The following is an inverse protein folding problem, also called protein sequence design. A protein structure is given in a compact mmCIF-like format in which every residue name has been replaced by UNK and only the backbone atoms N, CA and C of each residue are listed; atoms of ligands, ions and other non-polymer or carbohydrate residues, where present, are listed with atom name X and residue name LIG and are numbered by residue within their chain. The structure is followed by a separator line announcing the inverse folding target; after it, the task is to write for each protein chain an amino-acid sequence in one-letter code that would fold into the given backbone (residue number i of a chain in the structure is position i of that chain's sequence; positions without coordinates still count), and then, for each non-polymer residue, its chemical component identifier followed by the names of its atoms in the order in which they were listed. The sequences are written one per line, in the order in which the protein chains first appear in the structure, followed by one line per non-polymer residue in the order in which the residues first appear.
data_IF_759003771687
#
_entry.id   IF_759003771687
#
_cell.length_a   1.000
_cell.length_b   1.000
_cell.length_c   1.000
_cell.angle_alpha   90.00
_cell.angle_beta   90.00
_cell.angle_gamma   90.00
#
_symmetry.space_group_name_H-M   'P 1'
#
loop_
_entity.id
_entity.type
_entity.pdbx_description
1 polymer ?
#
# COMPACT_ATOMS: atom_id res chain seq x y z
N UNK A 1 28.92 6.27 3.02
CA UNK A 1 29.26 5.12 2.14
C UNK A 1 30.26 3.63 3.48
N UNK A 2 31.19 4.65 4.25
CA UNK A 2 32.19 3.39 5.06
C UNK A 2 31.35 3.33 6.16
N UNK A 3 31.05 4.50 6.94
CA UNK A 3 30.47 4.67 8.30
C UNK A 3 29.18 3.99 8.33
N UNK A 4 28.84 4.13 7.33
CA UNK A 4 27.17 3.08 7.33
C UNK A 4 27.00 1.88 8.37
N UNK A 5 27.63 1.12 7.03
CA UNK A 5 28.21 -0.09 7.49
C UNK A 5 28.98 -0.62 8.41
N UNK A 6 29.47 0.20 9.05
CA UNK A 6 30.25 0.01 9.88
C UNK A 6 29.34 0.36 11.53
N UNK A 7 28.56 1.40 11.51
CA UNK A 7 27.49 1.89 12.33
C UNK A 7 26.08 0.43 12.06
N UNK A 8 26.25 0.02 11.00
CA UNK A 8 24.77 -0.95 10.75
C UNK A 8 24.99 -2.32 11.91
N UNK A 9 26.46 -2.67 11.95
CA UNK A 9 27.38 -3.70 13.08
C UNK A 9 27.69 -3.61 14.47
N UNK A 10 27.75 -1.80 13.99
CA UNK A 10 27.71 -1.48 15.71
C UNK A 10 26.44 -1.97 16.95
N UNK A 11 26.31 -3.04 17.25
CA UNK A 11 25.18 -3.09 18.43
C UNK A 11 23.81 -2.31 18.41
N UNK A 12 23.02 -3.01 17.79
CA UNK A 12 21.43 -2.33 18.35
C UNK A 12 20.79 -1.23 17.20
N UNK A 13 21.63 -0.56 16.36
CA UNK A 13 21.41 0.76 15.62
C UNK A 13 20.93 0.81 14.28
N UNK A 14 21.05 -0.96 13.48
CA UNK A 14 21.18 -1.35 12.25
C UNK A 14 19.42 -1.25 12.08
N UNK A 15 18.52 -0.99 12.94
CA UNK A 15 16.92 -0.89 12.95
C UNK A 15 16.15 0.10 12.14
N UNK A 16 17.31 1.57 12.36
CA UNK A 16 16.90 3.24 12.27
C UNK A 16 17.69 3.03 10.57
N UNK A 17 18.91 2.54 9.85
CA UNK A 17 19.22 2.71 8.87
C UNK A 17 19.78 1.71 7.55
N UNK A 18 18.79 1.09 6.96
CA UNK A 18 18.82 -0.14 6.29
C UNK A 18 19.82 -0.28 4.93
N UNK A 19 20.85 -0.81 5.75
CA UNK A 19 22.58 -0.68 5.14
C UNK A 19 22.49 -1.55 3.67
N UNK A 20 21.61 -2.27 3.33
CA UNK A 20 20.87 -2.56 2.16
C UNK A 20 20.91 -1.78 1.13
N UNK A 21 20.12 -0.65 1.76
CA UNK A 21 19.24 0.38 0.64
C UNK A 21 20.64 1.08 -0.03
N UNK A 22 21.47 1.43 1.40
CA UNK A 22 22.73 2.30 0.97
C UNK A 22 23.73 1.52 -0.42
N UNK A 23 23.55 0.10 -0.05
CA UNK A 23 24.66 -0.81 -1.36
C UNK A 23 23.67 -1.04 -2.44
N UNK A 24 22.53 -0.99 -2.53
CA UNK A 24 21.86 -0.84 -3.81
C UNK A 24 21.78 0.63 -4.14
N UNK A 25 21.98 1.48 -3.81
CA UNK A 25 21.85 2.86 -4.20
C UNK A 25 23.48 3.44 -4.81
N UNK A 26 24.38 2.71 -4.19
CA UNK A 26 25.64 2.92 -4.23
C UNK A 26 26.26 1.79 -5.74
N UNK A 27 25.44 0.67 -6.37
CA UNK A 27 25.03 0.44 -7.39
C UNK A 27 24.34 1.10 -8.48
N UNK A 28 23.64 1.41 -7.94
CA UNK A 28 23.01 2.53 -9.30
C UNK A 28 23.59 4.30 -9.57
N UNK A 29 24.37 4.77 -8.60
CA UNK A 29 25.31 5.63 -8.65
C UNK A 29 26.42 5.40 -9.37
N UNK A 30 27.11 3.84 -9.17
CA UNK A 30 28.11 3.72 -9.83
C UNK A 30 27.74 3.55 -11.74
N UNK A 31 26.45 2.62 -11.87
CA UNK A 31 25.89 2.82 -13.25
C UNK A 31 25.96 3.85 -13.88
N UNK A 32 25.39 5.22 -12.88
CA UNK A 32 25.24 6.64 -13.55
C UNK A 32 27.10 7.00 -13.70
N UNK A 33 27.80 6.30 -13.36
CA UNK A 33 29.03 6.88 -14.03
C UNK A 33 29.53 7.59 -12.45
N UNK A 34 29.11 8.23 -11.81
CA UNK A 34 29.23 8.63 -10.40
C UNK A 34 30.79 8.73 -9.43
N UNK A 35 30.96 6.97 -9.54
CA UNK A 35 31.53 6.29 -8.61
C UNK A 35 31.46 5.15 -9.73
N UNK A 36 32.89 4.44 -9.47
CA UNK A 36 33.54 3.66 -9.68
C UNK A 36 33.12 2.11 -9.15
N UNK A 37 32.55 1.23 -9.79
CA UNK A 37 31.65 -0.16 -9.50
C UNK A 37 32.78 -0.56 -8.71
N UNK A 38 34.28 -0.78 -8.77
CA UNK A 38 35.23 -1.49 -7.80
C UNK A 38 35.04 -1.01 -6.13
N UNK A 39 34.95 0.43 -6.43
CA UNK A 39 34.93 1.20 -5.32
C UNK A 39 33.84 1.06 -4.24
N UNK A 40 32.42 0.89 -5.11
CA UNK A 40 31.27 0.67 -4.30
C UNK A 40 31.41 -0.99 -3.92
N UNK A 41 31.93 -2.14 -4.56
CA UNK A 41 32.12 -2.99 -3.99
C UNK A 41 33.11 -3.31 -3.18
N UNK A 42 34.02 -2.85 -3.01
CA UNK A 42 35.06 -2.44 -2.18
C UNK A 42 34.76 -1.86 -0.43
N UNK A 43 33.78 -0.64 -0.09
CA UNK A 43 33.58 -0.06 0.85
C UNK A 43 32.21 -1.20 1.04
N UNK A 44 31.49 -1.61 0.27
CA UNK A 44 30.77 -2.54 1.17
C UNK A 44 31.37 -3.79 1.40
N UNK A 45 31.90 -4.35 1.02
CA UNK A 45 32.58 -5.55 1.62
C UNK A 45 33.34 -5.23 2.88
N UNK A 46 33.73 -4.09 2.76
CA UNK A 46 34.95 -3.63 4.07
C UNK A 46 33.84 -3.29 4.60
N UNK A 47 33.19 -2.18 4.70
CA UNK A 47 32.21 -1.49 5.72
C UNK A 47 31.30 -2.99 6.52
N UNK A 48 30.96 -4.04 5.72
CA UNK A 48 30.37 -5.10 5.79
C UNK A 48 31.00 -5.95 7.16
N UNK A 49 32.38 -6.39 6.92
CA UNK A 49 33.55 -6.70 7.41
C UNK A 49 33.94 -6.45 8.66
N UNK A 50 34.15 -4.67 8.60
CA UNK A 50 34.63 -4.22 9.66
C UNK A 50 33.33 -4.22 11.25
N UNK A 51 32.13 -4.26 10.18
CA UNK A 51 30.85 -3.72 10.73
C UNK A 51 30.69 -5.49 12.00
N UNK A 52 30.49 -6.69 10.95
CA UNK A 52 30.14 -7.89 11.65
C UNK A 52 31.97 -7.97 13.06
N UNK A 53 32.76 -7.82 12.37
CA UNK A 53 33.65 -7.92 13.34
C UNK A 53 33.88 -7.01 14.54
N UNK A 54 33.35 -5.65 14.44
CA UNK A 54 32.52 -5.21 16.20
C UNK A 54 31.61 -5.88 16.74
N UNK A 55 30.49 -5.99 15.57
CA UNK A 55 29.35 -7.43 15.89
C UNK A 55 29.91 -8.16 17.29
N UNK A 56 31.23 -9.17 16.69
CA UNK A 56 31.73 -10.36 17.62
C UNK A 56 32.66 -9.56 18.64
N UNK A 57 33.04 -8.71 18.48
CA UNK A 57 33.98 -8.38 19.72
C UNK A 57 32.81 -7.93 20.97
N UNK A 58 31.97 -7.15 20.58
CA UNK A 58 30.38 -6.78 20.98
C UNK A 58 30.27 -8.32 21.90
N UNK A 59 29.61 -9.18 21.01
CA UNK A 59 29.31 -10.53 21.41
C UNK A 59 29.76 -10.92 22.46
N UNK A 60 31.39 -11.36 22.29
CA UNK A 60 32.22 -12.14 22.98
C UNK A 60 32.76 -11.28 24.33
N UNK A 61 32.16 -9.87 24.62
CA UNK A 61 32.67 -9.00 25.73
C UNK A 61 31.78 -8.65 26.67
N UNK A 62 30.48 -8.24 25.85
CA UNK A 62 29.15 -7.57 26.64
C UNK A 62 28.17 -8.81 26.39
N UNK A 63 27.79 -9.69 25.86
CA UNK A 63 26.76 -10.68 25.25
C UNK A 63 26.08 -10.91 26.61
N UNK A 64 26.86 -11.91 27.51
CA UNK A 64 26.42 -12.42 29.10
C UNK A 64 26.06 -10.62 29.83
N UNK A 65 26.57 -10.05 29.66
CA UNK A 65 26.35 -8.59 30.27
C UNK A 65 24.82 -7.66 29.95
N UNK A 66 24.37 -8.03 28.69
CA UNK A 66 23.33 -7.00 28.22
C UNK A 66 22.51 -7.78 28.23
N UNK A 67 22.37 -9.23 28.21
CA UNK A 67 21.61 -10.14 28.07
C UNK A 67 20.69 -10.13 29.57
N UNK A 68 21.54 -9.87 30.98
CA UNK A 68 21.29 -10.13 32.17
C UNK A 68 20.70 -8.30 32.49
N UNK A 69 21.57 -7.36 31.59
CA UNK A 69 20.53 -6.03 32.21
C UNK A 69 19.08 -6.20 31.46
N UNK A 70 19.26 -6.72 30.04
CA UNK A 70 17.63 -7.02 29.61
C UNK A 70 16.94 -7.56 30.39
N UNK A 71 17.34 -8.77 31.04
CA UNK A 71 16.55 -9.60 31.60
C UNK A 71 16.28 -9.00 32.76
N UNK A 72 16.63 -8.02 33.33
CA UNK A 72 16.08 -7.17 34.94
C UNK A 72 15.24 -6.33 34.86
N UNK A 73 15.28 -5.70 33.38
CA UNK A 73 14.19 -4.62 33.23
C UNK A 73 12.65 -5.37 32.31
N UNK A 74 12.75 -6.23 32.19
CA UNK A 74 11.43 -6.91 31.67
C UNK A 74 11.41 -8.10 31.55
N UNK A 75 10.67 -8.46 32.46
CA UNK A 75 11.17 -10.39 32.74
C UNK A 75 10.36 -11.08 32.37
N UNK A 76 8.70 -11.04 31.40
CA UNK A 76 8.23 -11.64 30.36
C UNK A 76 8.88 -12.10 29.15
N UNK A 77 9.97 -10.64 28.99
CA UNK A 77 10.72 -10.84 27.52
C UNK A 77 12.03 -11.98 27.98
N UNK A 78 12.17 -12.05 29.45
CA UNK A 78 13.40 -13.25 29.65
C UNK A 78 12.97 -14.54 29.25
N UNK A 79 12.06 -15.30 29.20
CA UNK A 79 12.18 -16.73 29.05
C UNK A 79 11.88 -17.05 27.75
N UNK A 80 11.22 -15.97 26.79
CA UNK A 80 11.28 -16.09 25.31
C UNK A 80 12.69 -15.91 24.40
N UNK A 81 13.41 -15.01 25.11
CA UNK A 81 14.51 -14.79 24.51
C UNK A 81 15.84 -15.93 25.15
N UNK A 82 15.58 -16.20 26.07
CA UNK A 82 16.56 -17.06 26.53
C UNK A 82 16.35 -18.60 25.97
N UNK A 83 15.06 -18.89 25.49
CA UNK A 83 14.97 -20.64 24.75
C UNK A 83 15.70 -20.45 23.22
N UNK A 84 14.98 -19.11 23.23
CA UNK A 84 15.43 -18.62 21.78
C UNK A 84 17.45 -18.64 21.09
N UNK A 85 17.87 -17.98 22.29
CA UNK A 85 19.00 -17.55 22.19
C UNK A 85 19.77 -18.96 22.80
N UNK A 86 19.35 -19.74 23.65
CA UNK A 86 19.86 -20.92 23.55
C UNK A 86 20.25 -22.08 22.44
N UNK A 87 18.68 -21.80 21.84
CA UNK A 87 18.84 -22.48 20.50
C UNK A 87 19.10 -22.16 19.61
N UNK A 88 19.57 -20.90 19.19
CA UNK A 88 20.44 -19.85 18.06
C UNK A 88 22.26 -20.00 18.69
N UNK A 89 22.48 -20.62 19.74
CA UNK A 89 23.58 -20.78 20.39
C UNK A 89 24.00 -22.16 20.07
N UNK A 90 23.41 -22.75 20.29
CA UNK A 90 23.44 -24.20 20.19
C UNK A 90 23.59 -24.44 18.48
N UNK A 91 22.95 -23.49 17.77
CA UNK A 91 23.26 -24.19 16.48
C UNK A 91 24.58 -23.40 16.16
N UNK A 92 24.89 -22.20 16.35
CA UNK A 92 26.25 -21.76 16.14
C UNK A 92 27.19 -22.61 16.22
N UNK A 93 27.65 -22.91 17.35
CA UNK A 93 28.10 -24.17 18.37
C UNK A 93 28.78 -25.09 17.19
N UNK A 94 27.17 -25.97 16.69
CA UNK A 94 27.33 -26.71 15.96
C UNK A 94 27.89 -26.62 14.96
N UNK A 95 27.24 -25.45 14.22
CA UNK A 95 27.56 -24.87 12.53
C UNK A 95 29.01 -24.69 12.28
N UNK A 96 29.50 -23.45 13.47
CA UNK A 96 30.82 -22.67 13.38
C UNK A 96 30.94 -22.10 12.51
N UNK A 97 31.80 -21.80 11.86
CA UNK A 97 31.67 -20.62 11.06
C UNK A 97 30.80 -21.07 10.00
N UNK A 98 30.05 -21.33 9.40
CA UNK A 98 29.05 -22.15 8.44
C UNK A 98 27.82 -21.19 8.95
N UNK A 99 27.17 -21.36 10.27
CA UNK A 99 26.54 -20.74 10.61
C UNK A 99 26.65 -19.19 10.32
N UNK A 100 27.52 -18.19 10.11
CA UNK A 100 27.89 -16.97 10.22
C UNK A 100 27.68 -16.75 8.53
N UNK A 101 28.02 -17.62 7.79
CA UNK A 101 28.04 -17.28 6.25
C UNK A 101 26.41 -17.56 6.27
N UNK A 102 25.91 -18.57 6.23
CA UNK A 102 24.24 -18.75 6.11
C UNK A 102 23.37 -17.46 6.57
N UNK A 103 23.72 -17.43 7.78
CA UNK A 103 23.02 -16.39 8.81
C UNK A 103 22.76 -15.34 8.13
N UNK A 104 23.89 -14.67 7.45
CA UNK A 104 23.89 -13.21 6.30
C UNK A 104 22.86 -13.03 5.19
N UNK A 105 22.43 -14.31 4.97
CA UNK A 105 21.77 -14.25 4.16
C UNK A 105 19.86 -14.38 4.42
N UNK A 106 20.01 -13.92 5.36
CA UNK A 106 18.36 -13.91 6.56
C UNK A 106 18.91 -12.52 6.95
N UNK A 107 17.22 -12.08 6.81
CA UNK A 107 17.51 -10.85 7.35
C UNK A 107 17.32 -10.59 9.01
N UNK A 108 16.72 -11.69 9.76
CA UNK A 108 16.63 -11.57 11.03
C UNK A 108 18.05 -11.98 11.51
N UNK A 109 18.87 -12.82 11.08
CA UNK A 109 19.90 -13.53 11.72
C UNK A 109 20.98 -12.70 11.44
N UNK A 110 21.27 -12.09 10.33
CA UNK A 110 22.52 -11.03 9.38
C UNK A 110 22.91 -10.25 10.80
N UNK A 111 22.18 -9.71 11.19
CA UNK A 111 22.51 -8.83 12.45
C UNK A 111 22.61 -9.43 13.91
N UNK A 112 22.08 -10.64 14.08
CA UNK A 112 21.94 -10.96 15.41
C UNK A 112 23.50 -12.14 15.08
N UNK A 113 23.66 -13.01 14.54
CA UNK A 113 24.53 -13.87 13.93
C UNK A 113 25.92 -13.58 14.49
N UNK A 114 26.77 -12.39 14.28
CA UNK A 114 27.97 -11.82 14.40
C UNK A 114 28.09 -11.49 16.35
N UNK A 115 26.90 -11.34 16.68
CA UNK A 115 27.16 -11.55 18.14
C UNK A 115 26.94 -12.64 18.98
N UNK A 116 26.17 -13.28 18.20
CA UNK A 116 26.08 -14.62 18.60
C UNK A 116 26.97 -15.07 18.68
N UNK A 117 27.25 -15.57 17.35
CA UNK A 117 29.08 -16.23 17.06
C UNK A 117 30.16 -15.72 18.39
N UNK A 118 29.88 -14.69 18.67
CA UNK A 118 31.00 -14.14 19.65
C UNK A 118 30.72 -14.28 21.10
N UNK A 119 29.08 -14.32 21.09
CA UNK A 119 29.16 -15.29 22.16
C UNK A 119 29.22 -16.81 22.65
N UNK A 120 29.30 -17.28 21.55
CA UNK A 120 29.69 -18.47 21.76
C UNK A 120 31.85 -19.26 21.35
N UNK A 121 31.86 -18.03 21.13
CA UNK A 121 33.32 -18.37 21.45
C UNK A 121 34.00 -18.70 20.27
N UNK A 122 33.55 -18.74 19.10
CA UNK A 122 34.03 -18.67 17.50
C UNK A 122 34.94 -18.74 17.48
N UNK A 123 36.20 -19.51 16.80
CA UNK A 123 37.38 -18.87 16.73
C UNK A 123 37.70 -17.75 15.79
N UNK A 124 38.66 -16.71 16.32
CA UNK A 124 38.13 -15.24 15.58
C UNK A 124 39.02 -15.18 13.69
N UNK A 125 39.75 -16.22 13.93
CA UNK A 125 40.15 -16.93 12.40
C UNK A 125 38.78 -17.42 11.42
N UNK A 126 38.42 -18.31 12.12
CA UNK A 126 37.08 -18.99 11.35
C UNK A 126 36.15 -18.28 11.09
N UNK A 127 35.42 -17.36 12.31
CA UNK A 127 34.59 -16.23 11.90
C UNK A 127 34.81 -15.48 10.71
N UNK A 128 36.21 -14.89 10.77
CA UNK A 128 36.68 -14.15 9.86
C UNK A 128 36.69 -14.41 8.33
N UNK A 129 37.15 -15.67 8.28
CA UNK A 129 37.11 -16.44 6.67
C UNK A 129 35.47 -16.50 6.40
N UNK A 130 34.58 -17.35 7.45
CA UNK A 130 33.00 -17.11 6.46
C UNK A 130 32.75 -15.71 6.26
N UNK A 131 33.06 -14.64 7.62
CA UNK A 131 32.70 -13.30 7.31
C UNK A 131 32.66 -12.33 6.20
N UNK A 132 34.19 -12.85 5.51
CA UNK A 132 34.59 -11.82 4.86
C UNK A 132 34.24 -13.06 3.28
N UNK A 133 34.07 -14.55 3.07
CA UNK A 133 33.77 -14.84 2.27
C UNK A 133 31.70 -14.55 2.17
N UNK A 134 31.28 -14.82 3.10
CA UNK A 134 29.83 -13.81 2.62
C UNK A 134 29.52 -12.43 2.30
N UNK A 135 30.72 -11.45 3.10
CA UNK A 135 30.56 -9.69 2.80
C UNK A 135 30.84 -9.79 1.46
N UNK A 136 32.31 -10.58 0.68
CA UNK A 136 32.61 -10.25 -0.39
C UNK A 136 31.29 -10.95 -1.02
N UNK A 137 30.22 -12.14 -1.23
CA UNK A 137 28.98 -12.66 -2.33
C UNK A 137 28.16 -11.43 -2.13
N UNK A 138 27.71 -11.61 -0.71
CA UNK A 138 26.62 -10.84 -0.63
C UNK A 138 27.11 -9.37 -1.37
N UNK A 139 27.92 -8.44 -0.59
CA UNK A 139 28.39 -7.40 -1.42
C UNK A 139 28.26 -6.90 -2.87
N UNK A 140 29.09 -8.08 -3.22
CA UNK A 140 29.43 -7.97 -4.59
C UNK A 140 27.85 -8.38 -5.32
N UNK A 141 27.24 -9.04 -4.46
CA UNK A 141 25.69 -9.34 -5.53
C UNK A 141 24.39 -8.49 -5.39
N UNK A 142 24.78 -7.62 -3.81
CA UNK A 142 23.83 -6.75 -3.39
C UNK A 142 24.18 -5.07 -4.77
N UNK A 143 25.39 -4.72 -4.91
CA UNK A 143 25.66 -3.71 -5.73
C UNK A 143 25.61 -3.93 -6.94
N UNK A 144 25.63 -5.34 -7.26
CA UNK A 144 25.48 -5.79 -8.71
C UNK A 144 24.16 -5.77 -9.63
N UNK A 145 23.83 -6.41 -7.97
CA UNK A 145 21.80 -6.15 -8.59
C UNK A 145 21.27 -4.58 -8.31
N UNK A 146 22.15 -4.02 -7.74
CA UNK A 146 21.79 -2.31 -8.02
C UNK A 146 22.14 -1.47 -9.04
N UNK A 147 23.35 -2.09 -9.66
CA UNK A 147 24.24 -1.56 -10.97
C UNK A 147 23.11 -2.03 -12.04
N UNK A 148 22.95 -3.49 -12.14
CA UNK A 148 22.18 -3.91 -13.48
C UNK A 148 20.72 -3.31 -12.90
N UNK A 149 19.88 -3.13 -11.94
CA UNK A 149 18.61 -2.72 -11.44
C UNK A 149 18.40 -1.26 -12.27
N UNK A 150 20.05 -0.29 -12.22
CA UNK A 150 19.99 0.84 -12.92
C UNK A 150 20.25 0.77 -14.39
N UNK A 151 20.55 -0.02 -14.62
CA UNK A 151 20.42 -0.36 -16.08
C UNK A 151 19.44 -1.02 -17.02
N UNK A 152 18.45 -1.70 -16.10
CA UNK A 152 16.82 -2.46 -16.21
C UNK A 152 16.18 -0.65 -16.33
N UNK A 153 16.58 -0.02 -15.09
CA UNK A 153 15.76 1.17 -15.18
C UNK A 153 16.28 1.78 -15.95
N UNK A 154 17.37 2.32 -17.08
CA UNK A 154 17.87 3.01 -18.18
C UNK A 154 17.08 2.49 -19.47
N UNK A 155 16.64 1.16 -19.39
CA UNK A 155 16.24 0.29 -20.71
C UNK A 155 14.54 0.56 -20.51
N UNK A 156 14.18 0.22 -19.54
CA UNK A 156 12.59 -0.02 -18.78
C UNK A 156 11.68 1.71 -18.81
N UNK A 157 13.43 2.91 -18.28
CA UNK A 157 12.55 4.32 -18.44
C UNK A 157 12.83 4.69 -19.88
N UNK A 158 13.46 4.14 -20.50
CA UNK A 158 13.42 4.36 -22.49
C UNK A 158 12.24 3.76 -23.31
N UNK A 159 11.78 2.93 -22.85
CA UNK A 159 10.84 1.92 -23.41
C UNK A 159 9.43 1.46 -22.79
N UNK A 160 9.72 1.53 -21.05
CA UNK A 160 8.86 1.64 -20.36
C UNK A 160 7.99 2.45 -19.98
N UNK A 161 7.41 3.15 -20.67
CA UNK A 161 6.09 3.65 -20.45
C UNK A 161 5.61 3.01 -19.06
N UNK A 162 4.66 4.51 -19.00
CA UNK A 162 3.86 4.62 -17.32
C UNK A 162 2.97 3.12 -16.66
N UNK A 163 2.96 2.45 -18.02
CA UNK A 163 2.39 0.90 -17.35
C UNK A 163 3.46 0.07 -16.42
N UNK A 164 4.69 0.63 -16.46
CA UNK A 164 5.44 0.09 -15.81
C UNK A 164 5.14 0.34 -14.05
N UNK A 165 4.91 1.81 -13.99
CA UNK A 165 4.51 2.38 -12.86
C UNK A 165 3.40 1.77 -12.16
N UNK A 166 2.30 1.77 -13.42
CA UNK A 166 0.78 1.38 -13.03
C UNK A 166 0.73 -0.52 -12.75
N UNK A 167 1.98 -1.31 -13.17
CA UNK A 167 2.31 -2.56 -12.84
C UNK A 167 2.46 -2.26 -11.58
N UNK A 168 3.76 -1.76 -10.99
CA UNK A 168 3.89 -1.46 -10.13
C UNK A 168 3.47 -1.30 -8.99
N UNK A 169 2.44 0.14 -8.95
CA UNK A 169 1.33 0.23 -8.40
C UNK A 169 -0.03 -0.81 -7.78
N UNK A 170 -0.14 -1.60 -8.97
CA UNK A 170 -0.87 -2.95 -8.87
C UNK A 170 -0.48 -4.37 -7.82
N UNK A 171 1.14 -4.31 -8.31
CA UNK A 171 1.61 -5.22 -7.27
C UNK A 171 1.87 -4.78 -6.60
N UNK A 172 2.27 -3.86 -6.26
CA UNK A 172 2.09 -3.11 -4.47
C UNK A 172 0.72 -3.33 -3.81
N UNK A 173 -0.15 -3.05 -4.40
CA UNK A 173 -1.71 -2.84 -4.09
C UNK A 173 -1.56 -4.65 -3.70
N UNK A 174 -1.47 -5.52 -5.07
CA UNK A 174 -1.42 -6.23 -4.44
C UNK A 174 -1.10 -7.50 -3.52
N UNK A 175 -0.16 -6.79 -3.61
CA UNK A 175 1.22 -7.36 -2.25
C UNK A 175 -0.05 -6.97 -0.73
N UNK A 176 0.08 -5.71 -0.50
CA UNK A 176 -0.51 -5.12 0.53
C UNK A 176 -1.88 -5.69 1.16
N UNK A 177 -2.99 -6.11 -0.37
CA UNK A 177 -3.92 -7.22 -0.17
C UNK A 177 -3.61 -8.47 0.53
N UNK A 178 -2.48 -8.87 -0.59
CA UNK A 178 -1.90 -10.50 0.24
C UNK A 178 -1.79 -10.33 1.43
N UNK A 179 -1.21 -9.20 2.22
CA UNK A 179 -0.35 -9.25 3.39
C UNK A 179 -1.87 -9.25 4.53
N UNK A 180 -2.58 -8.14 3.83
CA UNK A 180 -4.21 -8.46 5.15
C UNK A 180 -4.58 -9.76 4.85
N UNK A 181 -4.41 -9.99 3.97
CA UNK A 181 -5.18 -11.38 3.57
C UNK A 181 -4.66 -12.61 4.67
N UNK A 182 -3.48 -12.27 4.67
CA UNK A 182 -2.22 -13.30 5.57
C UNK A 182 -3.02 -12.76 6.94
N UNK A 183 -2.57 -11.49 7.82
CA UNK A 183 -3.07 -11.05 8.72
C UNK A 183 -4.28 -11.39 9.14
N UNK A 184 -5.32 -11.32 8.40
CA UNK A 184 -6.69 -11.73 9.07
C UNK A 184 -6.66 -12.79 8.67
N UNK A 185 -6.40 -14.55 8.02
CA UNK A 185 -6.15 -15.32 8.30
C UNK A 185 -5.35 -15.79 9.20
N UNK A 186 -4.65 -15.14 9.78
CA UNK A 186 -3.54 -15.52 11.04
C UNK A 186 -4.11 -15.04 12.34
N UNK A 187 -4.84 -13.93 12.61
CA UNK A 187 -4.86 -13.52 13.85
C UNK A 187 -6.94 -13.01 13.72
N UNK A 188 -7.15 -13.57 12.51
CA UNK A 188 -8.85 -13.16 12.39
C UNK A 188 -9.56 -13.44 13.52
N UNK A 189 -9.37 -14.58 14.49
CA UNK A 189 -10.48 -14.90 15.73
C UNK A 189 -9.88 -14.70 16.57
N UNK A 190 -8.54 -14.19 16.93
CA UNK A 190 -7.98 -13.85 18.38
C UNK A 190 -7.71 -12.76 18.10
N UNK A 191 -7.68 -11.44 17.64
CA UNK A 191 -7.50 -10.24 18.14
C UNK A 191 -8.51 -9.39 18.65
N UNK A 192 -9.78 -9.53 18.37
CA UNK A 192 -10.86 -9.48 19.26
C UNK A 192 -11.15 -10.00 20.68
N UNK A 193 -10.27 -10.88 20.74
CA UNK A 193 -10.69 -11.47 22.24
C UNK A 193 -9.49 -11.35 22.91
N UNK A 194 -8.34 -10.62 22.09
CA UNK A 194 -7.53 -10.21 22.89
C UNK A 194 -7.61 -8.93 23.57
N UNK A 195 -7.62 -7.76 23.28
CA UNK A 195 -8.39 -6.88 23.01
C UNK A 195 -9.26 -6.88 24.07
N UNK A 196 -10.28 -7.76 23.57
CA UNK A 196 -11.43 -7.48 24.82
C UNK A 196 -10.64 -8.12 25.82
N UNK A 197 -9.89 -8.72 26.22
CA UNK A 197 -9.55 -9.37 27.58
C UNK A 197 -7.96 -8.18 28.25
N UNK A 198 -7.63 -6.73 26.83
CA UNK A 198 -6.64 -6.39 27.77
C UNK A 198 -7.29 -5.44 29.33
N UNK A 199 -6.24 -4.98 30.12
CA UNK A 199 -6.82 -4.56 31.11
C UNK A 199 -7.04 -3.28 30.76
N UNK A 200 -6.57 -2.31 29.95
CA UNK A 200 -7.01 -0.72 29.40
C UNK A 200 -8.60 -0.85 28.89
N UNK A 201 -8.97 -1.59 28.21
CA UNK A 201 -10.23 -2.28 27.62
C UNK A 201 -11.18 -2.63 28.43
N UNK A 202 -10.65 -3.49 29.80
CA UNK A 202 -11.75 -3.57 31.01
C UNK A 202 -12.23 -2.48 31.88
N UNK A 203 -10.90 -2.06 32.14
CA UNK A 203 -10.97 -0.46 32.80
C UNK A 203 -11.80 0.40 32.12
N UNK A 204 -11.50 1.18 31.03
CA UNK A 204 -12.47 1.62 30.13
C UNK A 204 -13.90 1.17 30.25
N UNK A 205 -14.10 0.28 29.97
CA UNK A 205 -15.89 -0.30 30.11
C UNK A 205 -16.56 -0.14 31.30
N UNK A 206 -15.63 -0.75 32.31
CA UNK A 206 -16.18 -0.40 34.00
C UNK A 206 -16.25 1.00 34.23
N UNK A 207 -15.35 2.32 33.87
CA UNK A 207 -15.29 3.59 33.73
C UNK A 207 -16.22 4.19 32.93
N UNK A 208 -16.58 3.84 32.09
CA UNK A 208 -17.72 3.94 30.96
C UNK A 208 -18.34 3.25 30.05
N UNK A 209 -18.98 2.98 30.95
CA UNK A 209 -20.01 1.43 30.22
C UNK A 209 -20.77 2.06 28.85
N UNK A 210 -21.82 3.25 29.24
CA UNK A 210 -22.24 3.82 27.59
C UNK A 210 -21.83 4.20 26.75
N UNK A 211 -20.49 4.97 26.61
CA UNK A 211 -20.02 5.01 25.73
C UNK A 211 -18.43 3.53 25.10
N UNK A 212 -18.21 3.01 26.28
CA UNK A 212 -17.24 1.71 25.32
C UNK A 212 -18.40 0.58 24.91
N UNK A 213 -19.65 0.47 25.42
CA UNK A 213 -20.63 -0.30 24.43
C UNK A 213 -21.14 0.70 22.69
N UNK A 214 -21.26 2.11 23.28
CA UNK A 214 -20.73 2.64 22.05
C UNK A 214 -20.33 2.50 21.14
N UNK A 215 -18.69 2.51 21.31
CA UNK A 215 -17.31 2.48 20.57
C UNK A 215 -17.30 0.71 20.25
N UNK A 216 -17.70 -0.29 21.67
CA UNK A 216 -17.91 -1.47 21.05
C UNK A 216 -18.73 -1.92 19.53
N UNK A 217 -20.21 -1.37 19.71
CA UNK A 217 -20.78 -1.53 18.39
C UNK A 217 -20.46 -0.83 17.46
N UNK A 218 -19.78 0.26 16.93
CA UNK A 218 -19.04 0.59 16.28
C UNK A 218 -17.92 -0.05 15.55
N UNK A 219 -16.97 -1.09 16.37
CA UNK A 219 -15.72 -1.66 16.30
C UNK A 219 -16.31 -3.07 15.80
N UNK A 220 -17.84 -3.78 15.94
CA UNK A 220 -18.23 -4.80 15.50
C UNK A 220 -17.80 -4.94 14.24
N UNK A 221 -17.37 -5.97 13.41
CA UNK A 221 -17.57 -6.24 12.10
C UNK A 221 -18.48 -7.33 11.74
N UNK A 222 -18.91 -7.71 12.72
CA UNK A 222 -20.35 -8.87 12.42
C UNK A 222 -21.99 -8.21 12.61
N UNK A 223 -21.96 -6.88 12.77
CA UNK A 223 -23.16 -5.93 12.68
C UNK A 223 -23.26 -5.19 11.75
N UNK A 224 -24.24 -4.90 11.16
CA UNK A 224 -23.94 -4.25 9.38
C UNK A 224 -24.35 -3.06 10.03
N UNK A 225 -24.95 -2.65 11.08
CA UNK A 225 -25.01 -1.13 11.64
C UNK A 225 -23.69 -0.54 12.66
N UNK A 226 -22.74 -1.74 12.74
CA UNK A 226 -21.31 -1.28 13.67
C UNK A 226 -19.99 -0.96 12.50
N UNK A 227 -19.11 -1.30 11.94
CA UNK A 227 -18.51 -1.47 11.51
C UNK A 227 -18.21 -0.30 10.47
N UNK A 228 -19.14 -1.08 9.76
CA UNK A 228 -19.82 -1.21 7.90
C UNK A 228 -20.23 0.33 8.07
N UNK A 229 -20.55 0.14 9.25
CA UNK A 229 -21.62 2.43 8.71
C UNK A 229 -20.24 3.11 9.37
N UNK A 230 -19.84 2.71 10.22
CA UNK A 230 -17.93 3.36 10.45
C UNK A 230 -17.30 3.80 9.64
N UNK A 231 -16.96 2.72 8.73
CA UNK A 231 -16.27 2.95 7.61
C UNK A 231 -16.92 4.00 6.68
N UNK A 232 -17.74 3.65 6.24
CA UNK A 232 -18.63 4.47 4.78
C UNK A 232 -19.10 6.06 5.46
N UNK A 233 -19.25 6.41 6.87
CA UNK A 233 -19.26 7.44 7.33
C UNK A 233 -18.01 8.20 7.24
N UNK A 234 -16.78 7.50 7.58
CA UNK A 234 -15.64 8.22 7.49
C UNK A 234 -14.60 8.36 6.35
N UNK A 235 -15.48 7.57 5.17
CA UNK A 235 -14.88 7.35 3.89
C UNK A 235 -15.59 8.53 3.03
N UNK A 236 -16.89 8.86 3.41
CA UNK A 236 -17.73 9.96 3.17
C UNK A 236 -17.21 11.43 3.29
N UNK A 237 -16.88 11.38 4.74
CA UNK A 237 -15.96 12.40 5.44
C UNK A 237 -15.06 13.02 4.64
N UNK A 238 -13.82 11.78 4.57
CA UNK A 238 -12.74 12.12 3.91
C UNK A 238 -12.97 12.33 2.39
N UNK A 239 -13.92 11.60 1.75
CA UNK A 239 -14.40 12.30 0.09
C UNK A 239 -14.87 13.40 -0.06
N UNK A 240 -16.01 13.99 0.96
CA UNK A 240 -16.44 15.33 1.19
C UNK A 240 -14.80 16.73 1.29
N UNK A 241 -14.13 16.33 2.38
CA UNK A 241 -13.35 17.24 2.78
C UNK A 241 -11.87 17.34 1.50
N UNK A 242 -11.64 16.47 1.01
CA UNK A 242 -10.87 16.62 -0.37
C UNK A 242 -11.80 16.97 -1.91
N UNK A 243 -13.26 16.87 -1.85
CA UNK A 243 -13.93 17.04 -2.66
C UNK A 243 -13.75 18.81 -2.86
N UNK A 244 -14.52 19.05 -1.34
CA UNK A 244 -14.35 20.88 -0.98
C UNK A 244 -13.38 21.46 -1.03
N UNK A 245 -12.02 20.82 -0.73
CA UNK A 245 -10.64 21.45 -1.04
C UNK A 245 -10.50 21.77 -2.13
N UNK A 246 -10.56 20.89 -2.54
CA UNK A 246 -10.23 20.80 -4.48
C UNK A 246 -10.87 21.70 -5.24
N UNK A 247 -12.35 21.99 -4.37
CA UNK A 247 -13.12 23.07 -5.59
C UNK A 247 -13.00 24.18 -4.77
N UNK A 248 -12.54 24.45 -3.63
CA UNK A 248 -11.76 25.89 -2.99
C UNK A 248 -10.37 26.13 -4.07
N UNK A 249 -9.54 25.42 -4.17
CA UNK A 249 -8.64 25.20 -5.35
C UNK A 249 -8.01 25.82 -6.50
N UNK A 250 -9.69 25.37 -6.95
CA UNK A 250 -9.85 25.83 -8.36
C UNK A 250 -10.61 26.75 -8.31
N UNK A 251 -11.97 27.87 -7.54
CA UNK A 251 -12.32 28.86 -7.19
C UNK A 251 -10.90 29.65 -7.20
N UNK A 252 -9.98 29.89 -6.22
CA UNK A 252 -8.92 30.20 -5.59
C UNK A 252 -7.47 30.38 -6.70
N UNK A 253 -7.68 29.57 -8.00
CA UNK A 253 -6.58 29.30 -8.61
C UNK A 253 -4.90 29.20 -7.86
N UNK A 254 -5.56 28.56 -6.87
CA UNK A 254 -4.08 28.14 -5.47
C UNK A 254 -3.23 26.65 -5.21
N UNK A 255 -2.65 26.39 -4.48
CA UNK A 255 -2.00 24.83 -4.09
C UNK A 255 -2.01 23.80 -5.36
N UNK A 256 -2.88 23.00 -4.88
CA UNK A 256 -2.75 22.20 -6.31
C UNK A 256 -3.15 22.17 -7.92
N UNK A 257 -3.67 23.28 -8.19
CA UNK A 257 -4.38 23.48 -9.32
C UNK A 257 -3.40 24.02 -9.97
N UNK A 258 -2.02 24.64 -9.55
CA UNK A 258 -0.86 25.17 -10.09
C UNK A 258 -0.11 23.94 -10.34
N UNK A 259 -0.38 22.90 -9.98
CA UNK A 259 0.81 21.80 -10.62
C UNK A 259 0.08 21.04 -11.63
N UNK A 260 -1.51 21.11 -12.12
CA UNK A 260 -2.27 20.57 -13.08
C UNK A 260 -1.49 20.80 -14.52
N UNK A 261 -0.72 22.20 -15.17
CA UNK A 261 -0.06 21.94 -16.36
C UNK A 261 1.20 21.55 -16.24
N UNK A 262 1.79 21.19 -14.96
CA UNK A 262 3.06 20.22 -15.33
C UNK A 262 2.88 18.79 -15.49
N UNK A 263 1.65 18.38 -14.45
CA UNK A 263 1.64 17.09 -14.66
C UNK A 263 0.81 16.79 -16.22
N UNK A 264 0.03 17.82 -16.88
CA UNK A 264 -0.42 17.41 -17.77
C UNK A 264 0.64 17.28 -18.86
N UNK A 265 1.59 18.32 -18.66
CA UNK A 265 3.02 18.54 -19.62
C UNK A 265 4.01 16.84 -19.48
N UNK A 266 4.09 16.36 -18.15
CA UNK A 266 4.61 15.28 -18.00
C UNK A 266 4.21 14.10 -18.89
N UNK A 267 2.89 13.34 -18.24
CA UNK A 267 2.30 12.80 -18.99
C UNK A 267 1.88 12.71 -20.79
N UNK A 268 1.84 13.76 -21.06
CA UNK A 268 1.50 14.10 -22.95
C UNK A 268 3.09 13.89 -23.27
N UNK A 269 4.34 14.42 -22.88
CA UNK A 269 5.65 13.97 -23.52
C UNK A 269 5.84 12.65 -23.78
N UNK A 270 5.39 11.39 -22.57
CA UNK A 270 5.26 10.31 -22.42
C UNK A 270 4.55 9.16 -22.88
N UNK A 271 3.50 9.71 -24.07
CA UNK A 271 2.65 9.10 -24.64
C UNK A 271 3.25 7.83 -25.79
N UNK A 272 3.07 7.27 -25.83
CA UNK A 272 3.16 5.91 -26.96
C UNK A 272 2.37 5.35 -27.11
N UNK A 273 2.10 4.87 -28.67
CA UNK A 273 1.38 4.49 -29.44
C UNK A 273 0.45 3.32 -28.85
N UNK A 274 1.06 2.66 -28.39
CA UNK A 274 0.23 1.59 -27.52
C UNK A 274 -0.61 1.62 -26.41
N UNK A 275 0.10 2.87 -25.46
CA UNK A 275 -0.49 2.83 -24.41
C UNK A 275 -1.43 3.99 -24.76
N UNK A 276 -1.55 4.63 -26.12
CA UNK A 276 -2.52 5.40 -26.19
C UNK A 276 -3.95 4.76 -26.50
N UNK A 277 -3.64 3.46 -27.60
CA UNK A 277 -4.62 2.86 -28.06
C UNK A 277 -5.50 2.01 -26.75
N UNK A 278 -4.68 1.39 -25.96
CA UNK A 278 -5.14 0.92 -24.67
C UNK A 278 -5.48 1.97 -23.71
N UNK A 279 -5.11 3.07 -23.49
CA UNK A 279 -6.00 4.27 -22.51
C UNK A 279 -7.77 4.58 -23.50
N UNK A 280 -7.40 4.86 -24.49
CA UNK A 280 -8.69 4.90 -25.55
C UNK A 280 -9.64 3.65 -25.46
N UNK A 281 -9.18 2.28 -24.85
CA UNK A 281 -9.95 1.45 -24.56
C UNK A 281 -10.43 1.38 -23.16
N UNK A 282 -9.80 1.39 -22.39
CA UNK A 282 -10.08 1.66 -20.85
C UNK A 282 -10.99 3.05 -20.26
N UNK A 283 -10.85 3.95 -21.05
CA UNK A 283 -11.30 4.87 -20.79
C UNK A 283 -13.35 4.80 -21.37
N UNK A 284 -13.48 4.15 -22.09
CA UNK A 284 -14.79 3.50 -22.30
C UNK A 284 -15.22 2.57 -20.52
N UNK A 285 -14.59 2.34 -20.00
CA UNK A 285 -15.11 1.67 -18.44
C UNK A 285 -15.42 2.84 -17.45
N UNK A 286 -15.60 3.78 -18.06
CA UNK A 286 -16.15 5.14 -17.05
C UNK A 286 -17.14 5.74 -18.19
N UNK A 287 -17.65 5.33 -19.03
CA UNK A 287 -18.16 5.86 -20.33
C UNK A 287 -19.95 5.11 -19.63
N UNK A 288 -20.78 5.77 -20.28
CA UNK A 288 -21.82 5.98 -20.12
C UNK A 288 -22.45 4.67 -21.12
N UNK A 289 -21.53 4.10 -22.34
CA UNK A 289 -22.05 3.22 -23.03
C UNK A 289 -21.53 2.04 -22.00
N UNK A 290 -20.75 1.75 -21.46
CA UNK A 290 -20.26 0.56 -20.95
C UNK A 290 -21.08 0.86 -19.25
N UNK A 291 -21.33 1.66 -18.81
CA UNK A 291 -22.29 1.78 -17.25
C UNK A 291 -23.74 1.63 -17.47
N UNK A 292 -24.51 1.64 -18.68
CA UNK A 292 -25.88 1.55 -18.39
C UNK A 292 -25.97 -0.25 -18.49
N UNK A 293 -25.41 -0.98 -19.57
CA UNK A 293 -25.19 -2.33 -19.83
C UNK A 293 -24.75 -3.07 -18.76
N UNK A 294 -23.73 -2.43 -17.46
CA UNK A 294 -22.97 -3.20 -16.87
C UNK A 294 -24.29 -2.70 -15.32
N UNK A 295 -25.36 -1.35 -15.39
CA UNK A 295 -26.17 -1.14 -14.13
C UNK A 295 -27.19 -2.39 -14.58
N UNK A 296 -27.71 -2.60 -16.10
CA UNK A 296 -28.91 -3.83 -16.60
C UNK A 296 -28.63 -5.06 -16.38
N UNK A 297 -27.45 -5.74 -16.00
CA UNK A 297 -26.45 -6.55 -16.03
C UNK A 297 -26.45 -7.29 -14.47
N UNK A 298 -26.17 -6.46 -13.81
CA UNK A 298 -25.96 -6.41 -12.19
C UNK A 298 -27.11 -6.55 -12.02
N UNK A 299 -28.23 -5.33 -11.77
CA UNK A 299 -29.79 -5.20 -11.78
C UNK A 299 -30.31 -6.61 -12.02
N UNK A 300 -30.16 -6.47 -13.02
CA UNK A 300 -30.94 -7.59 -13.96
C UNK A 300 -30.65 -9.19 -13.17
N UNK A 301 -29.30 -9.52 -12.93
CA UNK A 301 -28.88 -10.94 -11.95
C UNK A 301 -29.76 -10.61 -10.62
N UNK A 302 -29.73 -9.52 -10.18
CA UNK A 302 -30.53 -9.66 -8.59
C UNK A 302 -32.08 -10.18 -8.93
N UNK A 303 -32.46 -9.54 -9.70
CA UNK A 303 -33.76 -9.01 -10.44
C UNK A 303 -34.38 -10.68 -11.03
N UNK A 304 -33.41 -11.63 -11.75
CA UNK A 304 -33.91 -13.04 -12.00
C UNK A 304 -33.66 -14.00 -11.11
N UNK A 305 -32.47 -13.59 -10.19
CA UNK A 305 -31.85 -14.69 -9.23
C UNK A 305 -32.70 -14.58 -7.84
N UNK A 306 -33.15 -13.59 -7.07
CA UNK A 306 -33.37 -13.15 -6.20
C UNK A 306 -35.08 -12.31 -5.70
N UNK A 307 -34.99 -12.15 -7.10
CA UNK A 307 -36.94 -11.58 -7.52
C UNK A 307 -36.68 -10.20 -6.80
N UNK A 308 -35.47 -9.69 -6.16
CA UNK A 308 -35.54 -8.39 -5.85
C UNK A 308 -35.14 -7.08 -6.78
N UNK A 309 -36.28 -6.45 -6.84
CA UNK A 309 -36.04 -5.13 -7.53
C UNK A 309 -35.07 -3.99 -6.57
N UNK A 310 -34.59 -4.23 -5.42
CA UNK A 310 -34.20 -3.20 -4.66
C UNK A 310 -32.48 -3.22 -4.95
N UNK A 311 -31.44 -3.64 -5.60
CA UNK A 311 -30.26 -3.80 -5.86
C UNK A 311 -30.62 -3.07 -7.59
N UNK A 312 -31.26 -3.31 -8.60
CA UNK A 312 -31.91 -2.63 -9.74
C UNK A 312 -31.87 -1.69 -9.64
N UNK A 313 -33.00 -0.95 -8.69
CA UNK A 313 -33.42 0.46 -8.41
C UNK A 313 -31.88 0.86 -7.72
N UNK A 314 -31.40 0.34 -6.76
CA UNK A 314 -30.07 0.90 -6.23
C UNK A 314 -28.86 1.43 -7.74
N UNK A 315 -28.94 0.40 -8.53
CA UNK A 315 -27.95 0.69 -9.52
C UNK A 315 -28.70 1.73 -10.49
N UNK A 316 -29.65 1.71 -10.83
CA UNK A 316 -30.30 3.14 -12.02
C UNK A 316 -29.99 4.35 -11.14
N UNK A 317 -30.21 4.41 -9.70
CA UNK A 317 -30.05 5.42 -8.97
C UNK A 317 -28.37 5.84 -8.88
N UNK A 318 -27.91 5.10 -8.72
CA UNK A 318 -26.45 5.28 -9.41
C UNK A 318 -25.76 5.82 -10.50
N UNK A 319 -26.42 5.62 -11.06
CA UNK A 319 -25.72 6.05 -12.63
C UNK A 319 -26.71 7.03 -12.84
N UNK A 320 -27.88 7.60 -12.54
CA UNK A 320 -28.50 8.81 -12.73
C UNK A 320 -28.13 10.06 -11.75
N UNK A 321 -28.25 9.33 -10.79
CA UNK A 321 -27.86 10.16 -9.29
C UNK A 321 -26.29 11.13 -9.79
N UNK A 322 -25.20 9.85 -10.06
CA UNK A 322 -24.15 10.70 -10.59
C UNK A 322 -23.38 11.31 -11.42
N UNK A 323 -24.37 11.17 -12.80
CA UNK A 323 -24.61 11.43 -13.92
C UNK A 323 -24.93 13.45 -13.60
N UNK A 324 -26.53 13.50 -12.97
CA UNK A 324 -26.68 14.62 -12.41
C UNK A 324 -25.61 15.07 -11.78
N UNK A 325 -25.42 14.86 -10.47
CA UNK A 325 -24.42 15.73 -9.22
C UNK A 325 -23.57 16.03 -10.42
N UNK A 326 -22.83 15.59 -10.93
CA UNK A 326 -21.61 15.83 -11.43
C UNK A 326 -21.84 17.22 -12.72
N UNK A 327 -23.19 16.94 -13.48
CA UNK A 327 -23.49 17.58 -14.52
C UNK A 327 -24.06 19.13 -14.14
N UNK A 328 -24.45 18.92 -12.56
CA UNK A 328 -24.78 20.62 -11.95
C UNK A 328 -23.28 21.16 -11.46
N UNK A 329 -22.41 20.49 -10.86
CA UNK A 329 -21.30 21.08 -10.37
C UNK A 329 -20.52 21.58 -11.57
N UNK A 330 -20.60 20.84 -12.70
CA UNK A 330 -19.87 21.64 -13.95
C UNK A 330 -20.16 22.82 -14.40
N UNK A 331 -21.87 22.70 -14.15
CA UNK A 331 -22.65 23.70 -14.21
C UNK A 331 -22.30 25.09 -13.68
N UNK A 332 -21.71 24.85 -12.68
CA UNK A 332 -21.51 25.55 -11.41
C UNK A 332 -19.84 26.70 -11.33
N UNK A 333 -19.24 25.53 -11.75
CA UNK A 333 -17.61 25.68 -11.36
C UNK A 333 -17.22 26.26 -12.40
N UNK A 334 -17.78 25.67 -13.74
CA UNK A 334 -17.56 26.31 -14.82
C UNK A 334 -16.07 26.28 -15.46
N UNK A 335 -15.23 25.20 -15.11
CA UNK A 335 -13.87 25.27 -15.46
C UNK A 335 -12.87 25.03 -17.00
N UNK A 336 -12.41 25.59 -17.34
CA UNK A 336 -11.54 25.31 -18.62
C UNK A 336 -10.77 23.56 -18.96
N UNK A 337 -10.71 23.17 -19.63
CA UNK A 337 -10.40 21.97 -19.59
C UNK A 337 -9.04 22.14 -20.54
N UNK A 338 -7.95 21.25 -20.27
CA UNK A 338 -6.41 21.37 -20.87
C UNK A 338 -6.80 21.73 -22.76
N UNK A 339 -5.54 22.27 -22.85
CA UNK A 339 -5.83 23.13 -24.05
C UNK A 339 -6.08 21.83 -25.26
N UNK A 340 -7.38 22.11 -26.27
CA UNK A 340 -7.56 21.26 -27.40
C UNK A 340 -6.66 20.60 -28.22
N UNK A 341 -5.50 21.31 -28.25
CA UNK A 341 -4.04 20.77 -28.86
C UNK A 341 -3.95 19.41 -28.10
N UNK A 342 -4.17 19.00 -26.99
CA UNK A 342 -3.25 17.82 -26.54
C UNK A 342 -4.74 16.65 -25.77
N UNK A 343 -5.76 17.00 -27.08
CA UNK A 343 -7.12 16.02 -26.39
C UNK A 343 -6.73 14.88 -27.81
N UNK A 344 -6.92 13.61 -27.17
CA UNK A 344 -7.15 12.33 -27.95
C UNK A 344 -8.13 11.96 -28.27
N UNK A 345 -9.01 12.48 -28.01
CA UNK A 345 -10.68 12.34 -27.97
C UNK A 345 -11.52 13.34 -27.90
N UNK A 346 -12.64 13.41 -29.28
CA UNK A 346 -13.63 14.31 -28.93
C UNK A 346 -14.37 14.44 -27.90
N UNK A 347 -14.48 15.68 -26.97
CA UNK A 347 -14.72 16.41 -25.53
C UNK A 347 -15.67 17.47 -25.73
N UNK A 348 -16.68 18.05 -25.13
CA UNK A 348 -17.14 19.04 -25.41
C UNK A 348 -17.66 19.22 -23.18
N UNK A 349 -17.86 20.70 -23.38
CA UNK A 349 -17.92 20.99 -21.87
C UNK A 349 -17.27 21.21 -21.09
N UNK A 350 -17.37 21.66 -19.56
CA UNK A 350 -16.18 21.94 -18.60
C UNK A 350 -15.36 20.67 -17.96
N UNK A 351 -14.53 20.92 -17.19
CA UNK A 351 -13.64 20.09 -16.79
C UNK A 351 -13.89 19.35 -15.82
N UNK A 352 -14.27 20.21 -14.82
CA UNK A 352 -14.48 20.17 -13.23
C UNK A 352 -15.49 19.48 -12.87
N UNK A 353 -15.97 18.23 -12.07
CA UNK A 353 -14.96 17.53 -11.95
C UNK A 353 -15.28 16.57 -12.93
N UNK A 354 -14.24 15.47 -13.35
CA UNK A 354 -14.42 14.32 -14.33
C UNK A 354 -15.51 13.52 -14.20
N UNK A 355 -16.23 13.30 -15.36
CA UNK A 355 -18.13 12.66 -15.27
C UNK A 355 -17.53 11.15 -15.47
N UNK A 356 -16.28 10.39 -16.08
CA UNK A 356 -16.25 9.57 -15.92
C UNK A 356 -15.20 9.37 -14.68
N UNK A 357 -14.41 9.55 -13.99
CA UNK A 357 -14.05 8.87 -12.73
C UNK A 357 -15.38 9.06 -11.62
N UNK A 358 -15.76 10.23 -12.20
CA UNK A 358 -17.50 10.12 -10.93
C UNK A 358 -18.55 8.92 -11.33
N UNK A 359 -18.60 8.44 -12.28
CA UNK A 359 -19.31 7.56 -12.48
C UNK A 359 -18.97 6.28 -12.41
N UNK A 360 -17.61 5.95 -12.67
CA UNK A 360 -16.98 4.78 -12.88
C UNK A 360 -16.72 4.62 -11.05
N UNK A 361 -16.79 5.59 -10.08
CA UNK A 361 -16.75 5.28 -8.72
C UNK A 361 -18.12 4.50 -8.23
N UNK A 362 -19.19 5.21 -8.52
CA UNK A 362 -20.49 5.22 -8.60
C UNK A 362 -20.85 3.95 -8.62
N UNK A 363 -21.12 3.30 -9.80
CA UNK A 363 -21.54 2.24 -10.88
C UNK A 363 -20.47 1.25 -10.28
N UNK A 364 -18.73 0.60 -11.15
CA UNK A 364 -18.03 0.03 -9.76
C UNK A 364 -18.41 -0.35 -8.73
N UNK A 365 -17.85 0.86 -7.58
CA UNK A 365 -18.53 0.69 -6.27
C UNK A 365 -19.40 -0.09 -5.62
N UNK A 366 -20.73 0.22 -6.03
CA UNK A 366 -22.10 -0.14 -6.06
C UNK A 366 -22.23 -1.90 -6.40
N UNK A 367 -21.40 -2.05 -7.43
CA UNK A 367 -21.13 -3.67 -8.12
C UNK A 367 -20.56 -4.43 -7.02
N UNK A 368 -19.82 -4.04 -6.60
CA UNK A 368 -18.76 -4.15 -5.68
C UNK A 368 -19.52 -4.91 -4.32
N UNK A 369 -20.26 -3.79 -3.79
CA UNK A 369 -20.94 -3.51 -2.48
C UNK A 369 -22.06 -4.83 -2.74
N UNK A 370 -22.64 -4.78 -3.70
CA UNK A 370 -23.64 -5.50 -4.03
C UNK A 370 -23.43 -6.92 -4.11
N UNK A 371 -22.48 -7.01 -5.42
CA UNK A 371 -22.00 -8.35 -5.37
C UNK A 371 -20.96 -9.22 -4.64
N UNK A 372 -20.52 -8.37 -3.79
CA UNK A 372 -19.52 -8.85 -2.31
C UNK A 372 -20.37 -9.33 -1.63
N UNK A 373 -21.79 -8.68 -1.31
CA UNK A 373 -22.75 -8.60 -0.35
C UNK A 373 -23.06 -10.49 0.18
N UNK A 374 -22.69 -10.89 1.46
CA UNK A 374 -23.29 -12.39 1.92
C UNK A 374 -21.64 -13.34 1.47
N UNK A 375 -20.62 -12.94 0.75
CA UNK A 375 -19.65 -13.42 0.58
C UNK A 375 -18.35 -13.32 1.28
N UNK A 376 -17.38 -14.16 1.33
CA UNK A 376 -16.36 -14.41 2.26
C UNK A 376 -15.49 -12.99 1.97
N UNK A 377 -14.96 -12.36 3.20
CA UNK A 377 -14.12 -11.17 2.74
C UNK A 377 -12.77 -11.67 2.13
N UNK A 378 -12.32 -12.30 1.65
CA UNK A 378 -11.64 -12.54 0.53
C UNK A 378 -12.16 -12.19 -0.42
N UNK A 379 -12.96 -12.73 -1.07
CA UNK A 379 -13.87 -12.40 -2.11
C UNK A 379 -14.31 -10.88 -2.39
N UNK A 380 -14.51 -10.27 -1.15
CA UNK A 380 -14.97 -8.80 -0.94
C UNK A 380 -13.38 -7.85 -0.94
N UNK A 381 -12.53 -8.56 -0.89
CA UNK A 381 -11.11 -7.95 -0.94
C UNK A 381 -10.50 -7.77 -2.30
N UNK A 382 -10.22 -9.25 -2.83
CA UNK A 382 -10.38 -9.33 -4.36
C UNK A 382 -11.19 -8.69 -5.34
N UNK A 383 -12.30 -8.73 -4.99
CA UNK A 383 -13.30 -7.65 -5.93
C UNK A 383 -13.51 -6.05 -5.84
N UNK A 384 -13.06 -5.72 -4.75
CA UNK A 384 -12.83 -4.36 -3.78
C UNK A 384 -11.41 -4.22 -4.24
N UNK A 385 -10.45 -4.54 -4.71
CA UNK A 385 -9.21 -4.37 -4.91
C UNK A 385 -9.69 -4.11 -6.22
N UNK A 386 -10.51 -5.22 -7.31
CA UNK A 386 -10.50 -5.06 -8.58
C UNK A 386 -11.39 -3.65 -9.21
N UNK A 387 -11.55 -3.45 -8.53
CA UNK A 387 -12.43 -1.95 -8.93
C UNK A 387 -11.28 -0.79 -8.61
N UNK A 388 -11.07 -0.72 -7.17
CA UNK A 388 -9.99 0.20 -7.38
C UNK A 388 -9.35 0.25 -8.22
N UNK A 389 -8.32 -0.87 -9.04
CA UNK A 389 -7.86 -0.87 -10.14
C UNK A 389 -8.60 -0.46 -11.17
N UNK A 390 -9.26 -0.69 -12.01
CA UNK A 390 -10.49 -0.05 -12.58
C UNK A 390 -11.06 1.00 -12.90
N UNK A 391 -11.35 1.80 -11.35
CA UNK A 391 -11.41 2.67 -11.54
C UNK A 391 -10.44 3.68 -11.52
N UNK A 392 -9.22 3.28 -10.76
CA UNK A 392 -7.98 3.98 -11.12
C UNK A 392 -7.57 4.11 -12.41
N UNK A 393 -7.62 2.95 -13.24
CA UNK A 393 -7.02 3.15 -14.95
C UNK A 393 -8.20 4.36 -15.58
N UNK A 394 -9.66 4.37 -15.10
CA UNK A 394 -10.52 5.15 -16.05
C UNK A 394 -10.37 6.92 -15.61
N UNK A 395 -9.46 6.90 -14.51
CA UNK A 395 -9.15 8.52 -14.26
C UNK A 395 -7.80 8.48 -14.53
N UNK A 396 -7.00 7.57 -14.92
CA UNK A 396 -5.49 7.71 -15.10
C UNK A 396 -6.02 8.01 -17.12
N UNK A 397 -6.66 7.04 -17.84
CA UNK A 397 -7.16 7.42 -18.75
C UNK A 397 -7.67 8.94 -19.32
N UNK A 398 -7.99 9.60 -18.60
CA UNK A 398 -8.53 11.05 -18.45
C UNK A 398 -7.63 12.17 -18.65
N UNK A 399 -6.37 11.63 -17.75
CA UNK A 399 -5.35 12.66 -17.67
C UNK A 399 -4.26 12.00 -18.98
N UNK A 400 -3.97 11.02 -19.41
CA UNK A 400 -3.64 10.27 -20.45
C UNK A 400 -4.08 11.32 -21.54
N UNK A 401 -5.13 11.24 -22.05
CA UNK A 401 -5.96 11.75 -23.42
C UNK A 401 -5.74 12.87 -23.28
N UNK A 402 -5.69 13.66 -21.72
CA UNK A 402 -5.68 15.07 -22.27
C UNK A 402 -6.70 15.86 -21.91
N UNK A 403 -8.00 15.35 -21.69
CA UNK A 403 -9.32 15.89 -21.47
C UNK A 403 -9.38 16.74 -20.19
N UNK A 404 -8.84 16.68 -18.85
CA UNK A 404 -8.86 16.46 -17.79
C UNK A 404 -7.94 16.97 -16.90
N UNK A 405 -7.17 17.68 -16.63
CA UNK A 405 -6.83 17.70 -15.15
C UNK A 405 -6.58 16.68 -14.51
N UNK A 406 -5.53 16.30 -13.55
CA UNK A 406 -5.30 15.52 -12.75
C UNK A 406 -6.33 15.90 -11.47
N UNK A 407 -6.58 16.98 -10.54
CA UNK A 407 -7.14 17.95 -10.25
C UNK A 407 -8.95 17.10 -10.37
N UNK A 408 -9.00 17.10 -11.41
CA UNK A 408 -10.50 17.27 -12.45
C UNK A 408 -10.94 15.17 -11.77
N UNK A 409 -9.98 14.51 -12.10
CA UNK A 409 -9.91 13.28 -11.53
C UNK A 409 -10.17 13.18 -10.27
N UNK A 410 -9.25 13.60 -9.72
CA UNK A 410 -8.93 13.58 -8.00
C UNK A 410 -10.55 13.71 -7.40
N UNK A 411 -11.03 15.04 -7.87
CA UNK A 411 -12.38 15.65 -7.41
C UNK A 411 -13.69 14.87 -7.97
N UNK A 412 -13.44 14.43 -9.35
CA UNK A 412 -14.15 13.27 -9.47
C UNK A 412 -14.49 12.24 -8.77
N UNK A 413 -13.56 11.45 -8.52
CA UNK A 413 -13.36 10.40 -7.31
C UNK A 413 -13.63 10.71 -6.21
N UNK A 414 -13.68 11.63 -5.87
CA UNK A 414 -14.21 12.12 -4.09
C UNK A 414 -15.85 12.57 -4.51
N UNK A 415 -16.51 13.07 -5.52
CA UNK A 415 -17.77 13.35 -5.71
C UNK A 415 -18.38 11.78 -6.13
N UNK A 416 -17.79 10.80 -6.74
CA UNK A 416 -18.55 9.66 -6.83
C UNK A 416 -18.57 8.62 -5.48
N UNK A 417 -17.11 9.22 -4.82
CA UNK A 417 -17.10 8.32 -3.65
C UNK A 417 -18.33 8.82 -2.15
N UNK A 418 -18.33 10.22 -2.20
CA UNK A 418 -19.34 10.98 -1.65
C UNK A 418 -20.90 10.05 -1.87
N UNK A 419 -21.21 9.61 -3.58
CA UNK A 419 -22.64 9.74 -3.68
C UNK A 419 -22.81 8.16 -2.84
N UNK A 420 -21.53 7.40 -3.71
CA UNK A 420 -21.26 6.12 -3.26
C UNK A 420 -21.50 5.68 -1.93
N UNK A 421 -21.12 6.30 -0.86
CA UNK A 421 -21.33 6.49 0.46
C UNK A 421 -22.71 6.46 0.51
N UNK A 422 -23.30 7.53 0.27
CA UNK A 422 -25.03 7.91 0.42
C UNK A 422 -25.61 6.46 0.10
N UNK A 423 -25.35 6.32 -0.80
CA UNK A 423 -25.86 4.95 -1.37
C UNK A 423 -25.85 3.75 -0.80
N UNK A 424 -24.67 3.31 0.06
CA UNK A 424 -23.75 2.83 0.98
C UNK A 424 -24.60 2.56 2.41
N UNK A 425 -24.99 4.32 2.95
CA UNK A 425 -25.62 3.85 3.83
C UNK A 425 -27.50 3.71 3.96
N UNK A 426 -27.88 3.91 2.81
CA UNK A 426 -29.10 3.17 2.59
C UNK A 426 -29.13 1.98 2.50
N UNK A 427 -28.38 1.24 1.81
CA UNK A 427 -28.39 0.03 1.97
C UNK A 427 -27.89 -0.95 3.48
N UNK A 428 -27.25 -0.30 3.94
CA UNK A 428 -27.07 -0.84 5.31
C UNK A 428 -28.52 -0.80 6.37
N UNK A 429 -28.86 0.34 6.14
CA UNK A 429 -30.42 0.65 6.74
C UNK A 429 -31.05 0.06 6.86
N UNK A 430 -31.39 -0.49 5.35
CA UNK A 430 -32.32 -1.13 4.79
C UNK A 430 -31.91 -2.74 5.37
N UNK A 431 -31.02 -3.19 5.69
CA UNK A 431 -30.50 -4.23 6.13
C UNK A 431 -30.35 -4.44 7.74
N UNK A 432 -30.76 -3.07 8.30
CA UNK A 432 -30.39 -3.24 10.03
C UNK A 432 -31.70 -3.51 9.97
N UNK A 433 -32.82 -2.71 9.51
CA UNK A 433 -34.11 -2.61 9.50
C UNK A 433 -35.03 -4.06 9.14
N UNK A 434 -34.25 -4.84 7.88
CA UNK A 434 -34.72 -6.08 8.07
C UNK A 434 -34.53 -7.07 8.97
N UNK A 435 -32.96 -7.18 9.56
CA UNK A 435 -32.75 -7.72 10.45
C UNK A 435 -33.45 -7.53 12.16
N UNK A 436 -34.18 -6.75 12.09
CA UNK A 436 -35.14 -6.85 13.65
C UNK A 436 -36.79 -7.34 13.26
N UNK A 437 -36.84 -7.56 12.46
CA UNK A 437 -38.30 -8.18 11.77
C UNK A 437 -38.27 -9.30 11.89
N UNK A 438 -36.92 -10.20 11.72
CA UNK A 438 -36.96 -11.59 11.56
C UNK A 438 -36.46 -12.25 13.19
#
# INVERSE_FOLDING_TARGET
MFLVPALEASAFLGFVFPGEIAVILGGVLAFNGRIALPAVVAAAVVGAIVGDTIGYFVGRRWGRQILRGVGRRVPFLRRRIDEHLESARAYVRRRGGAAVFFGRFTAALRVMVPGLAGMAEVPYGQFLFYNAAGGLLWGTGFVLLGYFAGAAWKRVAADASWVGLILLILVFVGLIVARILRSIREHGERLPDRLARAAPVAWARARFPTRSAWLARRIDTRSPSGFGLSVVILAGAVCSWIFIGLTQDVFAHEEAVLTDPGFTRLVVDHRVAWATTFMKGVTWLGSNVVMIPLVAVVGGYFLFRDRDWRPAASMTTALIGANLIYRIVKSWVGRPRPPGSLHLIGVSGFSFPSGHATVAVACWGLSALLLGAGRPIRVKLVVGTGVVVVVGLVGLSQIYLGVHWWTDVVAGFALGGIWLCLLGLLLLRHQAAAAQVT
#
